data_IF_051543529450
#
_entry.id   IF_051543529450
#
_cell.length_a   1.000
_cell.length_b   1.000
_cell.length_c   1.000
_cell.angle_alpha   90.00
_cell.angle_beta   90.00
_cell.angle_gamma   90.00
#
_symmetry.space_group_name_H-M   'P 1'
#
loop_
_entity.id
_entity.type
_entity.pdbx_description
1 polymer ?
#
# COMPACT_ATOMS: atom_id res chain seq x y z
N UNK A 1 7.35 6.20 -67.65
CA UNK A 1 8.50 5.99 -68.10
C UNK A 1 9.64 4.70 -67.88
N UNK A 2 9.86 4.26 -68.50
CA UNK A 2 10.28 3.03 -68.33
C UNK A 2 12.27 3.15 -68.43
N UNK A 3 12.60 3.51 -67.26
CA UNK A 3 13.95 3.49 -66.77
C UNK A 3 14.28 1.88 -66.85
N UNK A 4 15.33 1.46 -68.36
CA UNK A 4 15.99 0.09 -68.41
C UNK A 4 16.97 0.79 -68.00
N UNK A 5 17.46 -0.02 -66.50
CA UNK A 5 18.44 -0.16 -65.68
C UNK A 5 19.35 -0.91 -66.62
N UNK A 6 20.17 0.37 -67.27
CA UNK A 6 21.19 -0.98 -68.09
C UNK A 6 22.16 -1.09 -67.64
N UNK A 7 22.73 -2.06 -67.09
CA UNK A 7 23.46 -2.79 -66.53
C UNK A 7 25.25 -2.38 -67.04
N UNK A 8 25.20 -1.36 -67.99
CA UNK A 8 26.13 -0.94 -68.85
C UNK A 8 26.55 0.47 -68.18
N UNK A 9 28.33 1.08 -67.88
CA UNK A 9 28.35 2.52 -67.34
C UNK A 9 28.12 3.32 -68.68
N UNK A 10 27.54 4.25 -68.59
CA UNK A 10 27.30 5.68 -69.53
C UNK A 10 28.46 6.27 -70.24
N UNK A 11 29.80 5.83 -69.34
CA UNK A 11 30.63 6.67 -69.95
C UNK A 11 31.66 5.69 -70.97
N UNK A 12 31.45 4.28 -70.51
CA UNK A 12 32.29 3.54 -71.35
C UNK A 12 31.66 2.24 -72.13
N UNK A 13 30.26 2.26 -71.80
CA UNK A 13 29.33 1.24 -72.53
C UNK A 13 29.42 -0.51 -72.00
N UNK A 14 30.70 -0.47 -70.59
CA UNK A 14 30.91 -1.26 -70.41
C UNK A 14 29.90 -1.92 -69.05
N UNK A 15 30.20 -3.72 -68.88
CA UNK A 15 29.52 -3.75 -67.76
C UNK A 15 29.30 -3.35 -66.60
N UNK A 16 28.87 -3.08 -65.58
CA UNK A 16 29.04 -2.44 -64.39
C UNK A 16 29.04 -3.32 -62.97
N UNK A 17 30.20 -4.09 -63.32
CA UNK A 17 30.72 -5.36 -62.52
C UNK A 17 31.78 -4.71 -61.19
N UNK A 18 32.44 -4.02 -61.26
CA UNK A 18 33.79 -3.98 -60.49
C UNK A 18 33.29 -2.13 -60.41
N UNK A 19 34.70 -1.90 -58.98
CA UNK A 19 34.95 -0.75 -58.70
C UNK A 19 33.54 0.32 -58.96
N UNK A 20 32.89 -0.07 -58.31
CA UNK A 20 31.41 1.08 -58.69
C UNK A 20 31.54 2.09 -57.74
N UNK A 21 31.09 3.46 -58.71
CA UNK A 21 30.83 4.51 -57.76
C UNK A 21 29.21 4.94 -58.31
N UNK A 22 28.99 5.70 -57.30
CA UNK A 22 27.41 7.03 -57.50
C UNK A 22 27.84 8.17 -57.45
N UNK A 23 26.72 9.04 -58.36
CA UNK A 23 26.84 10.54 -58.02
C UNK A 23 25.86 11.12 -57.27
N UNK A 24 26.33 11.92 -56.29
CA UNK A 24 25.38 12.43 -55.18
C UNK A 24 25.50 13.69 -55.79
N UNK A 25 23.96 13.79 -55.79
CA UNK A 25 22.48 13.57 -55.22
C UNK A 25 22.22 12.55 -56.29
N UNK A 26 22.70 12.77 -57.96
CA UNK A 26 21.47 12.16 -58.59
C UNK A 26 21.39 10.69 -58.37
N UNK A 27 22.10 9.88 -58.20
CA UNK A 27 21.91 8.14 -58.08
C UNK A 27 22.13 7.30 -59.37
N UNK A 28 22.84 8.29 -60.36
CA UNK A 28 23.83 7.47 -61.22
C UNK A 28 25.19 6.72 -61.13
N UNK A 29 25.17 5.69 -61.21
CA UNK A 29 26.13 4.36 -61.80
C UNK A 29 27.01 4.79 -62.21
N UNK A 30 28.50 4.42 -62.00
CA UNK A 30 29.65 4.61 -63.04
C UNK A 30 30.96 3.75 -62.76
N UNK A 31 31.36 3.09 -64.03
CA UNK A 31 32.89 2.51 -63.25
C UNK A 31 33.34 3.77 -62.38
N UNK A 32 34.48 3.70 -61.22
CA UNK A 32 35.23 4.73 -60.69
C UNK A 32 36.36 5.40 -61.44
N UNK A 33 36.55 4.80 -62.43
CA UNK A 33 37.84 5.38 -63.30
C UNK A 33 36.83 6.44 -64.53
N UNK A 34 35.88 5.48 -64.99
CA UNK A 34 35.42 6.34 -66.10
C UNK A 34 34.90 7.81 -65.31
N UNK A 35 33.93 7.89 -64.22
CA UNK A 35 33.68 9.11 -63.30
C UNK A 35 34.93 10.25 -63.29
N UNK A 36 35.85 9.42 -62.64
CA UNK A 36 37.30 10.16 -62.25
C UNK A 36 37.90 10.59 -63.86
N UNK A 37 37.82 10.16 -64.81
CA UNK A 37 38.10 10.61 -66.17
C UNK A 37 37.48 11.78 -66.87
N UNK A 38 35.96 11.77 -66.19
CA UNK A 38 35.34 12.61 -66.86
C UNK A 38 35.52 13.85 -65.96
N UNK A 39 35.63 13.67 -64.80
CA UNK A 39 35.37 14.96 -63.43
C UNK A 39 37.27 15.74 -64.32
N UNK A 40 37.96 14.84 -64.12
CA UNK A 40 39.66 15.75 -64.68
C UNK A 40 39.33 16.57 -66.07
N UNK A 41 38.71 15.45 -67.11
CA UNK A 41 38.53 16.10 -68.63
C UNK A 41 37.78 17.28 -68.35
N UNK A 42 36.41 17.73 -67.54
CA UNK A 42 35.97 18.30 -67.27
C UNK A 42 36.42 19.91 -66.60
N UNK A 43 37.52 19.76 -65.14
CA UNK A 43 38.03 20.34 -64.65
C UNK A 43 39.50 20.70 -65.35
N UNK A 44 39.93 20.17 -66.43
CA UNK A 44 41.17 21.12 -67.09
C UNK A 44 40.33 22.00 -68.72
N UNK A 45 39.07 22.04 -68.38
CA UNK A 45 38.57 22.58 -69.16
C UNK A 45 37.89 24.15 -68.33
N UNK A 46 37.93 24.04 -66.98
CA UNK A 46 37.32 25.46 -66.64
C UNK A 46 37.80 24.81 -65.14
N UNK A 47 39.07 25.23 -64.37
CA UNK A 47 39.28 25.12 -63.03
C UNK A 47 38.44 25.48 -61.84
N UNK A 48 37.37 26.18 -62.17
CA UNK A 48 36.68 26.74 -61.09
C UNK A 48 34.92 26.03 -61.39
N UNK A 49 34.75 25.13 -62.36
CA UNK A 49 33.82 24.23 -62.55
C UNK A 49 33.06 23.39 -61.70
N UNK A 50 31.57 23.24 -61.25
CA UNK A 50 31.32 22.21 -60.59
C UNK A 50 31.51 21.15 -61.22
N UNK A 51 31.41 19.40 -61.07
CA UNK A 51 31.47 18.21 -61.54
C UNK A 51 30.19 17.84 -62.05
N UNK A 52 29.58 17.82 -63.35
CA UNK A 52 28.59 17.59 -63.98
C UNK A 52 28.54 15.90 -63.78
N UNK A 53 27.15 15.38 -63.69
CA UNK A 53 26.68 13.72 -63.93
C UNK A 53 26.77 13.55 -65.50
N UNK A 54 27.47 12.57 -65.78
CA UNK A 54 27.60 12.45 -67.74
C UNK A 54 26.27 11.91 -67.80
N UNK A 55 25.25 11.19 -67.18
CA UNK A 55 23.83 11.11 -67.39
C UNK A 55 23.07 11.97 -67.74
N UNK A 56 22.78 12.75 -66.52
CA UNK A 56 21.81 13.55 -65.92
C UNK A 56 22.05 15.10 -66.36
N UNK A 57 23.70 15.38 -66.13
CA UNK A 57 24.00 17.06 -66.23
C UNK A 57 23.78 17.48 -65.18
N UNK A 58 23.33 17.09 -63.95
CA UNK A 58 22.97 17.80 -62.64
C UNK A 58 24.56 17.61 -62.34
N UNK A 59 24.86 18.55 -61.47
CA UNK A 59 25.66 18.64 -60.42
C UNK A 59 26.47 18.02 -59.41
N UNK A 60 27.25 17.35 -59.39
CA UNK A 60 27.59 16.30 -58.62
C UNK A 60 29.03 17.27 -57.56
N UNK A 61 28.66 16.40 -55.59
CA UNK A 61 29.37 17.20 -55.15
C UNK A 61 30.25 16.43 -54.93
N UNK A 62 30.30 15.05 -55.14
CA UNK A 62 30.84 13.46 -54.42
C UNK A 62 31.00 12.57 -55.23
N UNK A 63 31.59 11.52 -55.62
CA UNK A 63 31.66 10.06 -56.56
C UNK A 63 31.29 9.31 -54.93
N UNK A 64 30.61 8.31 -54.56
CA UNK A 64 30.41 7.48 -53.21
C UNK A 64 30.97 6.00 -53.84
N UNK A 65 32.08 5.21 -53.30
CA UNK A 65 32.27 4.12 -53.71
C UNK A 65 30.82 2.84 -53.48
N UNK A 66 30.11 1.83 -54.50
CA UNK A 66 29.80 1.24 -53.82
C UNK A 66 30.39 -0.25 -53.54
N UNK A 67 30.91 -0.80 -52.52
CA UNK A 67 31.13 -2.02 -52.17
C UNK A 67 29.80 -2.69 -52.21
N UNK A 68 29.85 -3.61 -52.88
CA UNK A 68 28.68 -4.93 -53.26
C UNK A 68 29.46 -6.17 -53.37
N UNK A 69 29.82 -6.34 -51.47
CA UNK A 69 30.27 -7.90 -50.86
C UNK A 69 28.87 -8.64 -51.67
N UNK A 70 28.84 -9.47 -52.74
CA UNK A 70 27.66 -10.61 -53.00
C UNK A 70 28.34 -11.56 -52.11
N UNK A 71 28.86 -11.89 -51.24
CA UNK A 71 29.48 -12.99 -50.44
C UNK A 71 27.88 -13.84 -50.67
N UNK A 72 27.54 -14.52 -51.53
CA UNK A 72 26.37 -15.54 -51.58
C UNK A 72 25.80 -16.07 -52.19
N UNK A 73 26.01 -15.35 -53.89
CA UNK A 73 25.31 -15.78 -54.91
C UNK A 73 26.63 -16.55 -55.81
N UNK A 74 26.01 -17.77 -55.43
CA UNK A 74 26.76 -18.65 -56.50
C UNK A 74 25.91 -18.72 -57.44
N UNK A 75 26.51 -17.73 -58.63
CA UNK A 75 25.29 -17.54 -59.80
C UNK A 75 26.27 -18.53 -61.11
N UNK A 76 26.88 -19.45 -60.65
CA UNK A 76 27.70 -20.23 -62.21
C UNK A 76 27.20 -21.25 -62.33
N UNK A 77 25.76 -21.98 -61.84
CA UNK A 77 25.05 -23.30 -61.74
C UNK A 77 23.59 -23.40 -62.33
N UNK A 78 22.85 -22.18 -63.35
CA UNK A 78 21.77 -22.16 -64.35
C UNK A 78 22.27 -23.22 -65.31
N UNK A 79 22.79 -24.33 -65.26
CA UNK A 79 22.53 -24.82 -66.66
C UNK A 79 21.52 -26.10 -65.87
N UNK A 80 20.86 -26.31 -66.43
CA UNK A 80 18.90 -26.74 -66.41
C UNK A 80 19.08 -28.46 -66.04
N UNK A 81 19.15 -28.97 -64.92
CA UNK A 81 19.07 -30.19 -64.86
C UNK A 81 18.22 -29.86 -63.52
N UNK A 82 16.66 -30.78 -63.63
CA UNK A 82 15.54 -30.97 -62.45
C UNK A 82 15.95 -31.53 -61.17
N UNK A 83 17.25 -31.23 -60.97
CA UNK A 83 17.82 -31.28 -59.52
C UNK A 83 17.64 -30.17 -58.50
N UNK A 84 17.69 -28.81 -58.58
CA UNK A 84 17.69 -27.46 -58.26
C UNK A 84 16.58 -27.42 -57.58
N UNK A 85 15.35 -27.69 -58.18
CA UNK A 85 14.34 -28.24 -57.54
C UNK A 85 13.81 -28.52 -56.32
N UNK A 86 14.10 -29.72 -56.22
CA UNK A 86 14.36 -30.77 -54.76
C UNK A 86 14.67 -30.20 -53.78
N UNK A 87 15.76 -29.31 -53.87
CA UNK A 87 16.82 -28.58 -52.44
C UNK A 87 15.88 -27.73 -52.37
N UNK A 88 15.56 -26.80 -53.40
CA UNK A 88 14.51 -25.57 -53.13
C UNK A 88 13.33 -25.81 -52.47
N UNK A 89 12.51 -27.03 -52.66
CA UNK A 89 11.38 -27.18 -52.44
C UNK A 89 11.51 -27.57 -51.24
N UNK A 90 12.91 -28.60 -50.42
CA UNK A 90 13.06 -28.88 -49.43
C UNK A 90 13.33 -27.87 -48.18
N UNK A 91 14.26 -26.76 -48.96
CA UNK A 91 13.93 -26.05 -47.99
C UNK A 91 12.77 -24.47 -47.60
N UNK A 92 11.99 -24.57 -48.38
CA UNK A 92 10.50 -24.19 -48.73
C UNK A 92 10.02 -25.26 -47.43
N UNK A 93 9.88 -26.52 -47.48
CA UNK A 93 9.37 -27.02 -46.48
C UNK A 93 9.82 -26.92 -45.18
N UNK A 94 11.18 -27.08 -44.56
CA UNK A 94 11.85 -26.78 -43.37
C UNK A 94 11.56 -25.23 -42.92
N UNK A 95 11.61 -24.31 -44.04
CA UNK A 95 11.12 -22.64 -43.47
C UNK A 95 9.91 -22.79 -42.80
N UNK A 96 8.96 -23.73 -43.48
CA UNK A 96 7.39 -23.45 -43.54
C UNK A 96 7.34 -24.27 -42.31
N UNK A 97 7.94 -25.37 -41.43
CA UNK A 97 7.70 -25.83 -40.19
C UNK A 97 8.17 -24.82 -39.84
N UNK A 98 9.36 -24.26 -39.46
CA UNK A 98 9.71 -23.51 -38.53
C UNK A 98 8.80 -22.29 -38.12
N UNK A 99 8.42 -21.00 -39.49
CA UNK A 99 7.03 -20.74 -39.14
C UNK A 99 5.89 -20.89 -38.59
N UNK A 100 5.94 -22.22 -38.69
CA UNK A 100 3.99 -22.70 -38.02
C UNK A 100 4.63 -22.73 -36.45
N UNK A 101 6.04 -23.22 -36.06
CA UNK A 101 6.55 -23.38 -34.78
C UNK A 101 6.74 -22.22 -34.33
N UNK A 102 6.96 -20.77 -34.70
CA UNK A 102 7.39 -19.78 -34.17
C UNK A 102 5.57 -18.86 -34.27
N UNK A 103 4.82 -19.33 -34.61
CA UNK A 103 3.18 -19.09 -35.03
C UNK A 103 2.73 -19.77 -33.74
N UNK A 104 2.73 -21.06 -33.18
CA UNK A 104 2.15 -21.41 -32.09
C UNK A 104 3.31 -21.22 -30.65
N UNK A 105 4.27 -20.58 -31.07
CA UNK A 105 5.55 -19.74 -29.76
C UNK A 105 4.48 -18.49 -29.68
N UNK A 106 4.49 -18.29 -30.41
CA UNK A 106 3.59 -16.17 -30.45
C UNK A 106 2.12 -16.12 -30.01
N UNK A 107 1.57 -17.42 -30.27
CA UNK A 107 0.14 -17.54 -29.54
C UNK A 107 0.37 -17.94 -28.39
N UNK A 108 1.17 -18.69 -28.06
CA UNK A 108 1.37 -19.18 -26.04
C UNK A 108 2.10 -17.82 -25.89
N UNK A 109 2.80 -17.04 -25.93
CA UNK A 109 3.49 -15.14 -25.61
C UNK A 109 2.26 -14.60 -25.59
N UNK A 110 1.51 -14.56 -26.49
CA UNK A 110 -0.10 -13.64 -26.59
C UNK A 110 -0.54 -14.37 -25.20
N UNK A 111 -0.92 -15.57 -24.76
CA UNK A 111 -1.62 -16.15 -24.06
C UNK A 111 -1.57 -15.45 -22.55
N UNK A 112 0.28 -15.48 -22.55
CA UNK A 112 0.60 -15.23 -21.16
C UNK A 112 0.75 -14.08 -20.92
N UNK A 113 0.69 -13.22 -21.92
CA UNK A 113 0.98 -11.67 -22.06
C UNK A 113 -0.40 -11.22 -21.01
N UNK A 114 -2.04 -12.01 -21.87
CA UNK A 114 -3.39 -11.44 -21.68
C UNK A 114 -3.04 -11.86 -19.75
N UNK A 115 -2.57 -13.35 -19.55
CA UNK A 115 -2.24 -13.33 -18.15
C UNK A 115 -2.09 -12.62 -17.08
N UNK A 116 -0.98 -11.91 -17.66
CA UNK A 116 0.05 -10.95 -16.71
C UNK A 116 -0.88 -9.56 -16.54
N UNK A 117 -1.44 -9.49 -17.67
CA UNK A 117 -2.62 -8.16 -18.09
C UNK A 117 -3.72 -8.03 -16.90
N UNK A 118 -4.17 -9.56 -16.68
CA UNK A 118 -5.61 -10.15 -15.69
C UNK A 118 -4.82 -9.51 -14.35
N UNK A 119 -3.85 -10.47 -13.88
CA UNK A 119 -3.05 -10.37 -12.50
C UNK A 119 -2.74 -8.83 -12.07
N UNK A 120 -1.76 -8.30 -13.15
CA UNK A 120 -2.03 -6.96 -13.10
C UNK A 120 -2.69 -5.98 -12.51
N UNK A 121 -3.78 -6.29 -13.24
CA UNK A 121 -5.55 -5.84 -12.77
C UNK A 121 -6.15 -6.25 -11.41
N UNK A 122 -5.91 -7.64 -10.92
CA UNK A 122 -6.21 -8.01 -9.79
C UNK A 122 -5.63 -7.67 -8.40
N UNK A 123 -3.69 -7.21 -8.76
CA UNK A 123 -3.38 -6.79 -7.98
C UNK A 123 -3.33 -5.30 -7.79
N UNK A 124 -3.69 -4.64 -9.07
CA UNK A 124 -4.18 -3.13 -8.79
C UNK A 124 -5.81 -3.05 -7.81
N UNK A 125 -6.61 -3.55 -7.86
CA UNK A 125 -7.95 -4.07 -7.17
C UNK A 125 -7.43 -4.22 -5.54
N UNK A 126 -6.76 -5.12 -5.51
CA UNK A 126 -5.88 -5.91 -3.96
C UNK A 126 -5.49 -4.26 -3.67
N UNK A 127 -4.30 -4.06 -4.34
CA UNK A 127 -3.69 -2.51 -3.69
C UNK A 127 -4.77 -1.49 -3.07
N UNK A 128 -6.22 -1.30 -4.01
CA UNK A 128 -6.94 -0.35 -3.64
C UNK A 128 -7.81 -0.05 -2.53
N UNK A 129 -8.19 -2.13 -2.28
CA UNK A 129 -8.84 -2.51 -1.84
C UNK A 129 -7.97 -2.39 -0.04
N UNK A 130 -6.70 -2.77 0.18
CA UNK A 130 -5.69 -2.52 1.39
C UNK A 130 -5.78 -1.04 1.40
N UNK A 131 -5.96 -0.07 0.18
CA UNK A 131 -5.51 1.11 0.92
C UNK A 131 -6.99 2.24 1.64
N UNK A 132 -7.89 1.07 1.02
CA UNK A 132 -9.20 1.82 1.61
C UNK A 132 -9.87 1.40 2.67
N UNK A 133 -8.85 0.14 3.07
CA UNK A 133 -8.68 -0.57 4.88
C UNK A 133 -8.09 0.08 5.80
N UNK A 134 -6.89 0.50 5.03
CA UNK A 134 -5.87 1.10 6.14
C UNK A 134 -6.46 2.34 6.32
N UNK A 135 -7.67 3.87 5.33
CA UNK A 135 -8.11 4.67 5.88
C UNK A 135 -9.31 4.48 6.96
N UNK A 136 -10.01 2.90 6.63
CA UNK A 136 -11.02 3.05 8.09
C UNK A 136 -10.41 2.27 8.93
N UNK A 137 -9.23 1.91 9.07
CA UNK A 137 -8.65 1.39 10.47
C UNK A 137 -7.70 2.56 11.20
N UNK A 138 -7.17 3.44 10.04
CA UNK A 138 -7.21 5.10 10.86
C UNK A 138 -8.24 5.82 11.74
N UNK A 139 -9.45 5.99 11.19
CA UNK A 139 -10.80 6.72 11.35
C UNK A 139 -11.42 5.65 12.76
N UNK A 140 -10.81 4.90 12.62
CA UNK A 140 -11.74 3.63 13.80
C UNK A 140 -10.56 4.22 15.19
N UNK A 141 -9.37 4.16 14.68
CA UNK A 141 -8.40 4.61 15.80
C UNK A 141 -8.53 5.98 16.25
N UNK A 142 -8.87 6.58 15.64
CA UNK A 142 -9.44 8.06 15.91
C UNK A 142 -10.26 8.10 16.67
N UNK A 143 -11.61 7.50 15.99
CA UNK A 143 -13.07 7.19 17.60
C UNK A 143 -12.30 6.39 18.89
N UNK A 144 -11.58 5.19 18.42
CA UNK A 144 -11.03 4.83 19.97
C UNK A 144 -10.46 5.85 20.74
N UNK A 145 -9.41 6.30 20.13
CA UNK A 145 -8.56 7.69 21.01
C UNK A 145 -10.47 8.71 21.67
N UNK A 146 -10.84 8.94 20.79
CA UNK A 146 -12.07 9.98 21.65
C UNK A 146 -12.68 9.38 22.19
N UNK A 147 -12.92 7.47 22.32
CA UNK A 147 -14.11 7.23 23.24
C UNK A 147 -12.93 7.53 24.88
N UNK A 148 -11.66 6.66 24.46
CA UNK A 148 -10.70 6.92 25.46
C UNK A 148 -10.70 7.52 26.28
N UNK A 149 -10.36 8.81 25.64
CA UNK A 149 -10.27 10.06 26.33
C UNK A 149 -11.54 11.12 27.29
N UNK A 150 -12.85 10.37 26.45
CA UNK A 150 -14.01 10.96 27.12
C UNK A 150 -14.41 9.89 28.34
N UNK A 151 -13.65 8.50 28.30
CA UNK A 151 -13.97 7.67 29.18
C UNK A 151 -12.86 8.31 30.85
N UNK A 152 -11.64 8.24 30.58
CA UNK A 152 -10.91 8.97 31.15
C UNK A 152 -11.32 10.25 31.91
N UNK A 153 -12.09 11.23 30.84
CA UNK A 153 -12.46 12.63 31.73
C UNK A 153 -13.09 12.12 32.46
N UNK A 154 -14.32 11.19 32.87
CA UNK A 154 -15.64 10.50 33.27
C UNK A 154 -15.34 9.71 34.72
N UNK A 155 -14.02 9.85 34.11
CA UNK A 155 -13.38 8.39 35.95
C UNK A 155 -12.92 9.25 36.48
N UNK A 156 -12.12 10.53 35.94
CA UNK A 156 -11.64 11.97 36.93
C UNK A 156 -12.61 12.37 37.54
N UNK A 157 -13.55 12.90 36.58
CA UNK A 157 -14.99 13.33 37.64
C UNK A 157 -15.32 12.43 38.63
N UNK A 158 -15.72 11.20 38.72
CA UNK A 158 -16.10 10.29 39.38
C UNK A 158 -15.12 10.27 40.76
N UNK A 159 -13.95 10.12 40.40
CA UNK A 159 -12.90 10.22 41.76
C UNK A 159 -13.02 11.55 42.28
N UNK A 160 -13.24 12.84 41.67
CA UNK A 160 -13.46 14.05 42.22
C UNK A 160 -14.68 14.07 43.43
N UNK A 161 -15.64 13.61 42.40
CA UNK A 161 -17.05 13.20 43.42
C UNK A 161 -16.99 11.86 44.54
N UNK A 162 -16.24 10.98 44.55
CA UNK A 162 -16.07 10.49 45.25
C UNK A 162 -15.14 10.62 46.57
N UNK A 163 -13.98 12.03 45.98
CA UNK A 163 -13.25 12.02 47.29
C UNK A 163 -13.95 13.52 48.30
N UNK A 164 -15.09 14.22 47.22
CA UNK A 164 -16.14 14.89 48.09
C UNK A 164 -16.79 14.08 49.36
N UNK A 165 -17.23 13.17 48.67
CA UNK A 165 -18.39 12.60 49.66
C UNK A 165 -17.89 11.96 50.52
N UNK A 166 -16.39 11.07 50.40
CA UNK A 166 -15.78 10.46 51.48
C UNK A 166 -15.46 11.64 52.22
N UNK A 167 -14.64 12.70 52.19
CA UNK A 167 -14.49 14.08 52.76
C UNK A 167 -16.07 14.92 53.65
N UNK A 168 -17.51 14.44 53.60
CA UNK A 168 -18.44 14.68 53.82
C UNK A 168 -18.62 13.99 54.70
N UNK A 169 -18.40 12.61 54.17
CA UNK A 169 -18.80 11.60 55.19
C UNK A 169 -17.64 11.52 56.70
N UNK A 170 -16.47 11.94 56.54
CA UNK A 170 -15.49 11.67 57.14
C UNK A 170 -15.87 13.49 58.88
N UNK A 171 -16.28 14.15 57.83
CA UNK A 171 -16.89 14.98 58.28
C UNK A 171 -18.14 14.82 59.61
N UNK A 172 -19.31 14.47 58.63
CA UNK A 172 -20.07 14.33 59.53
C UNK A 172 -19.74 12.70 60.57
N UNK A 173 -19.00 11.90 60.46
CA UNK A 173 -18.93 11.28 61.13
C UNK A 173 -18.42 11.76 62.61
N UNK A 174 -17.13 12.57 62.27
CA UNK A 174 -16.57 13.71 63.56
C UNK A 174 -17.45 14.15 64.26
N UNK A 175 -18.49 15.30 63.58
CA UNK A 175 -20.10 15.69 64.10
C UNK A 175 -20.26 14.82 64.86
N UNK A 176 -20.51 13.48 64.48
CA UNK A 176 -21.39 12.61 65.25
C UNK A 176 -20.88 11.89 66.37
N UNK A 177 -19.57 12.17 66.35
CA UNK A 177 -18.67 11.22 67.07
C UNK A 177 -18.43 12.62 68.76
N UNK A 178 -17.97 13.79 68.32
CA UNK A 178 -18.30 14.74 69.09
C UNK A 178 -19.99 14.66 69.76
N UNK A 179 -20.44 15.12 69.05
CA UNK A 179 -22.29 15.31 69.98
C UNK A 179 -22.52 13.33 70.64
N UNK A 180 -22.18 12.35 70.47
CA UNK A 180 -22.16 10.94 71.37
C UNK A 180 -21.78 11.32 72.23
N UNK A 181 -19.78 11.98 72.38
CA UNK A 181 -19.42 12.02 74.05
C UNK A 181 -19.65 13.29 74.07
N UNK A 182 -20.17 14.66 73.72
CA UNK A 182 -21.41 15.16 74.72
C UNK A 182 -22.30 14.93 75.51
N UNK A 183 -22.87 13.91 75.05
CA UNK A 183 -24.33 13.09 75.42
C UNK A 183 -24.06 12.09 76.59
N UNK A 184 -22.56 11.63 76.73
CA UNK A 184 -21.88 10.79 77.95
C UNK A 184 -22.14 10.89 79.20
N UNK A 185 -21.82 12.57 79.58
CA UNK A 185 -22.20 12.86 80.53
C UNK A 185 -23.73 12.51 81.01
N UNK A 186 -25.00 13.09 80.34
CA UNK A 186 -25.79 13.02 80.43
C UNK A 186 -26.30 11.53 80.28
N UNK A 187 -25.43 10.79 79.83
CA UNK A 187 -26.11 9.00 79.96
C UNK A 187 -25.29 8.48 81.73
N UNK A 188 -24.59 9.17 82.00
CA UNK A 188 -23.69 8.58 83.22
C UNK A 188 -25.11 9.62 84.32
N UNK A 189 -25.16 10.39 84.36
CA UNK A 189 -26.50 11.16 84.76
C UNK A 189 -27.41 10.24 85.34
N UNK A 190 -28.17 9.92 83.94
CA UNK A 190 -29.35 8.92 84.09
C UNK A 190 -28.98 7.43 84.57
N UNK A 191 -27.54 7.32 84.47
CA UNK A 191 -27.72 5.89 85.52
C UNK A 191 -27.30 6.15 86.94
N UNK A 192 -26.71 7.46 87.10
CA UNK A 192 -26.92 7.29 88.80
C UNK A 192 -28.16 7.63 88.97
N UNK A 193 -28.93 8.67 88.24
CA UNK A 193 -30.25 8.91 89.17
C UNK A 193 -31.65 7.25 89.08
N UNK A 194 -30.63 6.37 87.52
CA UNK A 194 -31.78 5.09 87.58
C UNK A 194 -31.51 4.18 88.89
N UNK A 195 -29.97 4.51 89.48
CA UNK A 195 -29.68 3.52 90.64
C UNK A 195 -29.72 3.92 92.16
N UNK A 196 -30.12 5.20 92.02
CA UNK A 196 -30.63 6.19 93.32
C UNK A 196 -32.16 5.66 93.62
N UNK A 197 -33.11 5.98 92.16
CA UNK A 197 -34.52 5.48 92.35
C UNK A 197 -34.51 3.70 92.81
N UNK A 198 -33.38 2.76 91.91
CA UNK A 198 -33.78 1.50 92.48
C UNK A 198 -33.52 1.42 94.14
N UNK A 199 -32.25 2.39 94.75
CA UNK A 199 -31.89 2.21 96.19
C UNK A 199 -33.25 2.91 97.02
N UNK A 200 -34.10 3.72 96.78
CA UNK A 200 -35.16 4.20 96.67
C UNK A 200 -36.71 3.05 97.08
N UNK A 201 -36.62 2.54 95.87
CA UNK A 201 -37.75 1.42 96.13
C UNK A 201 -37.22 0.58 96.98
N UNK A 202 -35.96 -0.26 97.10
CA UNK A 202 -35.85 -1.32 98.18
C UNK A 202 -35.90 -0.89 99.54
N UNK A 203 -35.10 0.77 99.95
CA UNK A 203 -36.01 1.13 100.94
C UNK A 203 -37.84 1.25 101.52
N UNK A 204 -38.00 1.24 100.31
CA UNK A 204 -39.73 1.75 100.74
C UNK A 204 -40.50 0.17 100.90
N UNK A 205 -39.87 -0.62 99.87
CA UNK A 205 -40.31 -1.92 100.32
C UNK A 205 -39.85 -2.71 101.26
N UNK A 206 -38.70 -2.43 102.02
CA UNK A 206 -38.43 -2.63 103.25
C UNK A 206 -38.96 -1.73 104.20
N UNK A 207 -39.38 -0.95 103.87
CA UNK A 207 -40.23 -0.03 105.49
C UNK A 207 -41.54 -0.70 105.20
N UNK A 208 -42.29 -1.05 103.91
CA UNK A 208 -44.10 -1.90 103.86
C UNK A 208 -43.59 -2.78 104.47
N UNK A 209 -42.84 -3.82 104.42
CA UNK A 209 -42.54 -5.09 105.00
C UNK A 209 -42.38 -5.16 106.48
N UNK A 210 -41.54 -3.71 106.73
CA UNK A 210 -41.43 -3.71 108.54
C UNK A 210 -42.70 -2.89 109.23
N UNK A 211 -43.32 -2.33 108.28
CA UNK A 211 -44.58 -2.01 108.52
C UNK A 211 -45.72 -3.24 108.60
N UNK A 212 -45.95 -3.93 108.07
CA UNK A 212 -46.43 -5.31 107.66
C UNK A 212 -46.23 -6.17 109.13
N UNK A 213 -44.79 -6.50 108.92
CA UNK A 213 -44.69 -7.24 110.74
C UNK A 213 -44.94 -6.19 111.80
N UNK A 214 -45.26 -5.11 112.35
CA UNK A 214 -45.44 -4.56 113.25
C UNK A 214 -47.25 -4.35 113.35
N UNK A 215 -47.84 -4.53 112.14
CA UNK A 215 -49.16 -4.92 111.78
C UNK A 215 -49.83 -6.36 112.58
N UNK A 216 -48.63 -6.97 112.06
CA UNK A 216 -49.02 -8.64 112.31
C UNK A 216 -48.52 -8.60 114.49
N UNK A 217 -47.66 -8.20 114.55
CA UNK A 217 -47.29 -8.44 115.97
C UNK A 217 -48.31 -7.85 116.93
N UNK A 218 -49.20 -6.42 116.94
CA UNK A 218 -49.70 -5.84 116.82
C UNK A 218 -51.54 -6.73 116.78
N UNK A 219 -51.48 -7.54 115.71
CA UNK A 219 -52.86 -8.11 115.61
C UNK A 219 -52.84 -9.50 116.55
N UNK A 220 -51.21 -10.12 116.54
CA UNK A 220 -50.91 -10.73 117.35
C UNK A 220 -51.35 -10.66 118.59
N UNK A 221 -50.99 -9.24 119.52
CA UNK A 221 -51.15 -8.97 120.42
C UNK A 221 -52.79 -9.08 121.45
N UNK A 222 -53.32 -8.83 120.24
CA UNK A 222 -55.10 -8.46 120.58
C UNK A 222 -55.43 -9.72 120.22
N UNK A 223 -55.32 -10.82 119.57
CA UNK A 223 -55.38 -12.12 120.01
C UNK A 223 -54.90 -12.70 121.23
N UNK A 224 -53.98 -12.30 122.02
CA UNK A 224 -53.31 -12.63 123.06
C UNK A 224 -54.44 -12.25 124.13
N UNK A 225 -55.36 -11.17 124.03
CA UNK A 225 -56.01 -10.76 125.40
C UNK A 225 -57.18 -11.09 125.03
N UNK A 226 -57.56 -11.63 124.30
CA UNK A 226 -59.22 -12.27 123.82
C UNK A 226 -59.40 -13.88 124.15
N UNK A 227 -58.25 -14.46 124.74
CA UNK A 227 -58.35 -15.89 125.02
C UNK A 227 -58.12 -15.49 126.80
#
# INVERSE_FOLDING_TARGET
MSNSCTDQCPVCYEELRKDLCVTDPCGHVFHRKCFTGWANASYSKQPLARIKCPTCNKHTDKAIDIYLEVTGLNLESFNGDDDGSNVLNAKIKELSARLSGYAKEAAELKHEARRVNELESEMKEAKMEITCERLKNETLKGELKKAENVANQKVESLRRQSTIVQQGLRSENSRLKTENEALLPMKQDMSRISADNQRMKRKLHGMESDMKKKGSADDQFLRYQTA
#
